data_IF_015901815956
#
_entry.id   IF_015901815956
#
_cell.length_a   1.000
_cell.length_b   1.000
_cell.length_c   1.000
_cell.angle_alpha   90.00
_cell.angle_beta   90.00
_cell.angle_gamma   90.00
#
_symmetry.space_group_name_H-M   'P 1'
#
loop_
_entity.id
_entity.type
_entity.pdbx_description
1 polymer ?
#
# COMPACT_ATOMS: atom_id res chain seq x y z
N UNK A 1 -11.42 17.82 1.63
CA UNK A 1 -10.73 16.87 1.87
C UNK A 1 -9.74 16.86 1.00
N UNK A 2 -9.08 15.85 2.23
CA UNK A 2 -7.63 15.60 1.69
C UNK A 2 -7.15 14.88 1.34
N UNK A 3 -6.05 14.85 0.04
CA UNK A 3 -5.48 13.72 -0.54
C UNK A 3 -4.22 12.77 0.59
N UNK A 4 -4.19 13.25 1.01
CA UNK A 4 -3.12 12.97 2.25
C UNK A 4 -3.22 11.62 3.11
N UNK A 5 -4.12 11.38 3.35
CA UNK A 5 -4.50 9.92 3.51
C UNK A 5 -4.20 8.91 2.33
N UNK A 6 -4.42 8.82 1.26
CA UNK A 6 -4.01 8.56 -0.32
C UNK A 6 -2.54 8.32 -0.23
N UNK A 7 -2.12 9.69 -0.39
CA UNK A 7 -0.63 9.61 -0.39
C UNK A 7 0.37 8.73 0.26
N UNK A 8 -0.51 9.06 1.95
CA UNK A 8 0.53 8.04 2.59
C UNK A 8 0.47 6.20 2.32
N UNK A 9 -0.58 5.87 2.23
CA UNK A 9 -1.35 4.91 2.06
C UNK A 9 0.15 3.91 0.78
N UNK A 10 -0.05 5.08 -0.10
CA UNK A 10 1.00 4.24 -1.62
C UNK A 10 2.00 4.68 -1.02
N UNK A 11 2.80 5.38 -0.41
CA UNK A 11 3.95 5.65 0.66
C UNK A 11 4.47 4.29 0.95
N UNK A 12 3.86 3.77 1.70
CA UNK A 12 4.32 3.07 2.45
C UNK A 12 4.21 1.48 1.93
N UNK A 13 2.98 1.53 0.64
CA UNK A 13 2.83 0.73 -0.21
C UNK A 13 4.01 0.02 -1.24
N UNK A 14 5.02 1.47 -1.42
CA UNK A 14 6.16 1.25 -2.09
C UNK A 14 6.57 0.92 -1.52
N UNK A 15 7.19 1.43 -0.10
CA UNK A 15 8.25 0.89 0.43
C UNK A 15 8.06 -0.50 1.19
N UNK A 16 6.80 -0.88 1.36
CA UNK A 16 6.87 -2.58 1.96
C UNK A 16 7.26 -3.61 0.31
N UNK A 17 6.74 -2.88 -1.00
CA UNK A 17 7.14 -3.61 -2.00
C UNK A 17 9.22 -3.71 -2.22
N UNK A 18 9.31 -2.51 -2.07
CA UNK A 18 10.86 -2.26 -2.37
C UNK A 18 11.53 -3.62 -1.56
N UNK A 19 11.04 -3.60 -0.06
CA UNK A 19 11.17 -4.51 0.72
C UNK A 19 11.09 -5.96 0.61
N UNK A 20 9.99 -6.03 -0.22
CA UNK A 20 9.53 -7.78 -0.55
C UNK A 20 10.53 -7.93 -1.77
N UNK A 21 11.26 -7.34 -2.79
CA UNK A 21 11.43 -7.61 -3.86
C UNK A 21 13.31 -8.04 -3.18
N UNK A 22 13.45 -7.13 -2.40
CA UNK A 22 14.85 -7.93 -1.53
C UNK A 22 14.85 -8.80 -1.11
N UNK A 23 13.63 -9.55 -1.28
CA UNK A 23 13.37 -11.37 -0.20
C UNK A 23 12.92 -10.87 1.39
N UNK A 24 12.11 -9.89 1.35
CA UNK A 24 11.43 -9.81 2.63
C UNK A 24 10.31 -10.47 2.84
N UNK A 25 9.25 -11.20 2.95
CA UNK A 25 7.60 -11.94 2.53
C UNK A 25 6.98 -11.32 3.77
N UNK A 26 7.45 -11.22 4.62
CA UNK A 26 6.45 -10.49 5.56
C UNK A 26 6.18 -8.99 5.04
N UNK A 27 7.11 -8.04 3.88
CA UNK A 27 6.73 -7.09 3.70
C UNK A 27 5.74 -7.33 2.40
N UNK A 28 5.51 -8.47 1.58
CA UNK A 28 4.48 -8.39 0.61
C UNK A 28 3.69 -8.83 1.16
N UNK A 29 3.20 -9.46 2.59
CA UNK A 29 2.33 -9.32 3.44
C UNK A 29 1.18 -8.04 3.34
N UNK A 30 2.61 -7.01 3.96
CA UNK A 30 1.83 -5.98 4.19
C UNK A 30 1.31 -4.81 2.89
N UNK A 31 2.24 -4.89 1.50
CA UNK A 31 2.15 -4.95 0.63
C UNK A 31 0.55 -4.79 0.00
N UNK A 32 0.34 -6.18 0.14
CA UNK A 32 -1.15 -6.81 -0.46
C UNK A 32 -1.97 -5.90 0.67
N UNK A 33 -1.77 -6.04 2.07
CA UNK A 33 -2.54 -5.03 2.84
C UNK A 33 -3.27 -3.52 2.73
N UNK A 34 -2.17 -3.20 2.18
CA UNK A 34 -2.13 -1.70 2.02
C UNK A 34 -2.76 -1.65 0.87
N UNK A 35 -2.75 -2.18 -0.21
CA UNK A 35 -3.44 -2.19 -1.79
C UNK A 35 -4.97 -2.44 -1.33
N UNK A 36 -5.27 -3.24 0.05
CA UNK A 36 -7.13 -3.35 0.51
C UNK A 36 -7.16 -2.15 1.13
N UNK A 37 -6.52 -1.35 1.86
CA UNK A 37 -6.73 -0.07 2.27
C UNK A 37 -6.97 1.19 1.22
N UNK A 38 -6.36 1.12 0.32
CA UNK A 38 -6.32 2.03 -0.90
C UNK A 38 -7.49 1.63 -1.45
N UNK A 39 -7.96 0.39 -1.38
CA UNK A 39 -9.76 0.22 -2.63
C UNK A 39 -11.06 0.52 -1.82
N UNK A 40 -10.43 0.17 0.17
CA UNK A 40 -11.28 1.08 0.73
C UNK A 40 -11.51 2.90 0.85
N UNK A 41 -10.36 3.47 0.56
CA UNK A 41 -10.53 4.48 0.24
C UNK A 41 -11.18 5.04 -1.30
N UNK A 42 -11.19 3.92 -1.80
CA UNK A 42 -11.74 3.99 -3.25
C UNK A 42 -10.87 4.59 -4.31
N UNK A 43 -9.85 4.18 -4.40
CA UNK A 43 -8.84 4.71 -5.45
C UNK A 43 -9.15 3.64 -6.41
N UNK A 44 -8.95 2.12 -6.03
CA UNK A 44 -9.27 0.99 -6.93
C UNK A 44 -10.86 0.56 -6.95
N UNK A 45 -11.64 1.94 -6.93
CA UNK A 45 -13.25 1.12 -7.08
C UNK A 45 -13.07 0.94 -8.54
N UNK A 46 -14.20 -0.47 -8.64
CA UNK A 46 -14.66 -0.45 -9.91
C UNK A 46 -15.59 0.20 -10.39
#
# INVERSE_FOLDING_TARGET
MSLQPLIDEIEVLKAEYEKFERGNKAAGTRARKSLQNLKKIGMLHP
#
